data_IF_138028654870
#
_entry.id   IF_138028654870
#
_cell.length_a   1.000
_cell.length_b   1.000
_cell.length_c   1.000
_cell.angle_alpha   90.00
_cell.angle_beta   90.00
_cell.angle_gamma   90.00
#
_symmetry.space_group_name_H-M   'P 1'
#
loop_
_entity.id
_entity.type
_entity.pdbx_description
1 polymer ?
#
# COMPACT_ATOMS: atom_id res chain seq x y z
N UNK A 1 39.31 3.89 33.76
CA UNK A 1 38.55 3.81 33.92
C UNK A 1 37.48 4.17 32.73
N UNK A 2 37.59 2.43 31.41
CA UNK A 2 37.32 2.65 30.14
C UNK A 2 36.10 1.61 30.11
N UNK A 3 35.34 0.69 30.71
CA UNK A 3 35.41 -0.03 30.77
C UNK A 3 33.87 -0.92 30.57
N UNK A 4 33.26 0.28 31.81
CA UNK A 4 31.48 -0.05 32.07
C UNK A 4 30.64 0.87 31.15
N UNK A 5 30.81 1.60 29.82
CA UNK A 5 29.86 2.07 29.36
C UNK A 5 30.18 1.17 27.68
N UNK A 6 30.26 -0.21 27.64
CA UNK A 6 30.56 -1.56 26.38
C UNK A 6 29.46 -2.21 26.88
N UNK A 7 29.74 -2.42 28.03
CA UNK A 7 28.89 -3.39 28.05
C UNK A 7 26.89 -3.45 27.90
N UNK A 8 26.03 -2.74 28.10
CA UNK A 8 24.82 -2.18 27.50
C UNK A 8 24.63 -2.25 26.45
N UNK A 9 25.64 -1.92 25.38
CA UNK A 9 25.90 -1.51 24.24
C UNK A 9 25.89 -2.92 23.42
N UNK A 10 26.81 -3.66 23.46
CA UNK A 10 27.15 -5.33 23.75
C UNK A 10 25.70 -6.02 23.95
N UNK A 11 25.19 -5.78 25.19
CA UNK A 11 23.90 -6.75 25.52
C UNK A 11 22.46 -6.37 24.41
N UNK A 12 22.27 -4.83 24.18
CA UNK A 12 21.54 -4.40 23.03
C UNK A 12 22.15 -5.11 21.87
N UNK A 13 23.20 -5.02 21.09
CA UNK A 13 23.86 -5.74 20.04
C UNK A 13 23.17 -7.62 20.00
N UNK A 14 23.64 -7.55 21.08
CA UNK A 14 23.08 -9.46 20.95
C UNK A 14 21.86 -9.72 21.20
N UNK A 15 20.55 -8.63 21.88
CA UNK A 15 19.64 -9.09 22.20
C UNK A 15 18.67 -8.86 20.58
N UNK A 16 19.19 -7.78 19.91
CA UNK A 16 18.40 -7.41 18.82
C UNK A 16 18.58 -8.72 17.92
N UNK A 17 20.38 -9.14 17.52
CA UNK A 17 20.32 -10.20 16.82
C UNK A 17 19.63 -11.77 16.90
N UNK A 18 19.23 -11.88 18.54
CA UNK A 18 18.41 -12.91 18.70
C UNK A 18 17.01 -12.71 18.31
N UNK A 19 16.54 -11.43 18.59
CA UNK A 19 15.22 -11.17 17.62
C UNK A 19 15.92 -11.69 15.92
N UNK A 20 16.15 -10.85 15.49
CA UNK A 20 16.59 -11.19 14.34
C UNK A 20 16.50 -12.41 13.89
N UNK A 21 17.00 -13.90 14.28
CA UNK A 21 17.25 -14.84 14.17
C UNK A 21 15.75 -15.24 14.72
N UNK A 22 15.52 -15.51 15.59
CA UNK A 22 13.81 -15.58 15.81
C UNK A 22 12.95 -15.09 14.51
N UNK A 23 13.25 -14.39 14.18
CA UNK A 23 12.11 -13.53 13.29
C UNK A 23 12.53 -14.30 11.82
N UNK A 24 13.88 -14.80 11.57
CA UNK A 24 14.46 -15.71 10.23
C UNK A 24 13.95 -17.00 10.61
N UNK A 25 13.95 -17.39 11.60
CA UNK A 25 13.10 -19.10 11.80
C UNK A 25 11.79 -18.61 12.10
N UNK A 26 11.13 -18.14 12.22
CA UNK A 26 9.75 -17.92 11.56
C UNK A 26 9.51 -17.97 10.12
N UNK A 27 9.82 -17.07 9.77
CA UNK A 27 9.83 -16.86 8.27
C UNK A 27 10.31 -18.34 7.38
N UNK A 28 10.91 -18.88 7.85
CA UNK A 28 11.12 -20.37 7.48
C UNK A 28 10.45 -21.32 7.85
N UNK A 29 9.83 -21.52 8.71
CA UNK A 29 8.74 -22.11 9.02
C UNK A 29 7.69 -22.21 8.78
N UNK A 30 7.08 -20.63 8.12
CA UNK A 30 5.87 -20.16 7.47
C UNK A 30 6.49 -21.11 5.79
N UNK A 31 7.26 -20.59 5.47
CA UNK A 31 7.80 -21.14 4.21
C UNK A 31 7.98 -22.51 3.75
N UNK A 32 8.00 -23.38 4.48
CA UNK A 32 7.79 -24.43 4.60
C UNK A 32 6.83 -25.52 4.39
N UNK A 33 5.75 -24.40 4.92
CA UNK A 33 4.20 -25.29 5.32
C UNK A 33 3.17 -24.47 4.49
N UNK A 34 3.79 -23.56 3.71
CA UNK A 34 2.68 -22.99 2.58
C UNK A 34 3.29 -22.25 1.13
N UNK A 35 2.07 -22.46 0.48
CA UNK A 35 2.38 -21.63 -0.54
C UNK A 35 2.74 -20.21 -1.04
N UNK A 36 3.18 -19.95 -1.83
CA UNK A 36 3.69 -18.22 -1.79
C UNK A 36 3.43 -17.35 -1.65
N UNK A 37 1.04 -17.26 -2.10
CA UNK A 37 0.40 -16.11 -1.85
C UNK A 37 -0.15 -16.83 -0.30
N UNK A 38 -0.17 -17.54 0.07
CA UNK A 38 -0.62 -17.83 1.76
C UNK A 38 0.32 -17.89 2.29
N UNK A 39 2.20 -17.74 2.35
CA UNK A 39 2.96 -17.21 2.76
C UNK A 39 3.06 -15.73 2.66
N UNK A 40 2.79 -14.90 1.67
CA UNK A 40 2.76 -13.74 1.86
C UNK A 40 1.75 -13.01 2.61
N UNK A 41 0.22 -13.11 2.56
CA UNK A 41 -0.81 -12.97 3.59
C UNK A 41 -0.05 -13.30 5.03
N UNK A 42 0.19 -13.99 5.12
CA UNK A 42 0.76 -14.92 6.44
C UNK A 42 2.04 -13.74 7.12
N UNK A 43 2.41 -13.35 6.99
CA UNK A 43 3.78 -12.50 7.15
C UNK A 43 3.22 -11.47 6.96
N UNK A 44 2.48 -10.88 5.98
CA UNK A 44 2.09 -9.42 6.43
C UNK A 44 0.34 -9.37 7.42
N UNK A 45 -0.27 -10.57 7.44
CA UNK A 45 -0.55 -10.37 9.23
C UNK A 45 0.22 -10.65 10.35
N UNK A 46 1.39 -11.49 10.35
CA UNK A 46 2.42 -11.42 11.53
C UNK A 46 3.10 -10.36 11.42
N UNK A 47 3.37 -9.61 10.46
CA UNK A 47 4.40 -8.47 10.96
C UNK A 47 3.27 -7.15 11.14
N UNK A 48 2.25 -7.23 10.76
CA UNK A 48 0.79 -6.03 11.19
C UNK A 48 0.41 -5.81 12.81
N UNK A 49 0.50 -7.61 13.16
CA UNK A 49 0.55 -7.62 14.64
C UNK A 49 1.93 -7.73 15.70
N UNK A 50 2.85 -7.33 15.21
CA UNK A 50 4.08 -7.08 15.74
C UNK A 50 4.53 -8.31 16.54
N UNK A 51 4.21 -9.83 15.43
CA UNK A 51 5.10 -10.90 15.64
C UNK A 51 6.37 -11.24 15.03
N UNK A 52 6.45 -10.75 14.05
CA UNK A 52 7.73 -10.89 13.01
C UNK A 52 8.75 -9.99 13.41
N UNK A 53 8.30 -7.97 13.06
CA UNK A 53 8.72 -7.30 13.59
C UNK A 53 8.68 -6.09 13.96
N UNK A 54 9.37 -5.17 14.94
CA UNK A 54 8.59 -4.58 15.86
C UNK A 54 8.53 -2.69 15.46
N UNK A 55 7.82 -2.22 15.29
CA UNK A 55 7.48 -0.94 14.31
C UNK A 55 7.57 0.19 15.50
N UNK A 56 7.68 1.16 15.21
CA UNK A 56 7.48 2.73 16.34
C UNK A 56 6.07 2.89 16.57
N UNK A 57 5.29 2.56 15.57
CA UNK A 57 4.11 2.68 15.40
C UNK A 57 3.23 1.79 14.24
N UNK A 58 1.73 1.93 14.74
CA UNK A 58 0.85 1.03 14.00
C UNK A 58 0.82 1.22 12.53
N UNK A 59 1.00 2.07 11.93
CA UNK A 59 0.71 2.72 10.88
C UNK A 59 2.30 1.91 9.94
N UNK A 60 3.18 2.41 10.48
CA UNK A 60 4.87 1.76 10.04
C UNK A 60 4.65 -0.01 9.66
N UNK A 61 4.09 -0.66 10.71
CA UNK A 61 3.86 -1.48 10.54
C UNK A 61 3.16 -2.30 9.62
N UNK A 62 1.79 -1.72 9.28
CA UNK A 62 1.21 -1.65 8.35
C UNK A 62 1.51 -1.27 6.87
N UNK A 63 2.26 -0.83 7.01
CA UNK A 63 3.31 -0.35 5.48
C UNK A 63 4.29 -1.84 5.18
N UNK A 64 5.00 -1.80 6.52
CA UNK A 64 6.15 -2.78 6.56
C UNK A 64 5.29 -4.04 6.24
N UNK A 65 4.36 -4.76 6.55
CA UNK A 65 3.54 -5.56 6.41
C UNK A 65 3.10 -5.69 4.94
N UNK A 66 2.43 -4.54 4.36
CA UNK A 66 2.49 -5.03 3.01
C UNK A 66 3.25 -4.68 2.23
N UNK A 67 4.37 -3.72 2.52
CA UNK A 67 5.87 -3.98 1.10
C UNK A 67 6.61 -5.43 1.47
N UNK A 68 6.61 -6.34 2.87
CA UNK A 68 6.80 -7.37 2.71
C UNK A 68 5.98 -8.41 2.10
N UNK A 69 5.01 -8.31 2.29
CA UNK A 69 3.81 -9.14 1.22
C UNK A 69 3.96 -9.14 -0.11
N UNK A 70 4.01 -7.68 -0.52
CA UNK A 70 4.51 -7.84 -2.03
C UNK A 70 5.07 -8.28 -2.65
N UNK A 71 6.64 -7.91 -1.98
CA UNK A 71 7.82 -8.60 -2.14
C UNK A 71 7.99 -10.14 -1.99
N UNK A 72 7.43 -11.04 -1.60
CA UNK A 72 6.92 -12.19 -1.88
C UNK A 72 6.29 -12.31 -2.61
N UNK A 73 4.87 -11.83 -3.16
CA UNK A 73 3.85 -12.40 -4.11
C UNK A 73 4.99 -12.09 -5.48
N UNK A 74 5.74 -11.04 -5.68
CA UNK A 74 6.58 -10.43 -6.60
C UNK A 74 7.70 -11.07 -6.98
N UNK A 75 8.28 -12.52 -6.02
CA UNK A 75 9.94 -12.65 -6.11
C UNK A 75 10.72 -12.09 -6.11
N UNK A 76 10.21 -10.69 -5.29
CA UNK A 76 11.57 -9.61 -5.09
C UNK A 76 12.10 -9.03 -6.53
N UNK A 77 11.77 -9.81 -7.70
CA UNK A 77 12.17 -9.68 -9.50
C UNK A 77 12.09 -8.04 -9.45
N UNK A 78 10.87 -7.75 -9.21
CA UNK A 78 10.54 -6.04 -9.87
C UNK A 78 10.68 -5.30 -7.96
N UNK A 79 11.70 -4.96 -7.54
CA UNK A 79 11.64 -3.51 -6.67
C UNK A 79 10.36 -2.90 -7.15
N UNK A 80 10.07 -2.02 -8.24
CA UNK A 80 8.80 -1.24 -8.61
C UNK A 80 7.86 -0.87 -7.51
N UNK A 81 7.32 -2.43 -7.40
CA UNK A 81 5.96 -2.61 -6.83
C UNK A 81 6.08 -1.75 -5.68
N UNK A 82 7.25 -1.77 -4.56
CA UNK A 82 7.66 -1.97 -3.36
C UNK A 82 8.14 -0.13 -3.53
N UNK A 83 8.93 0.21 -4.46
CA UNK A 83 9.28 1.34 -4.59
C UNK A 83 7.84 1.90 -4.97
N UNK A 84 6.93 1.75 -5.61
CA UNK A 84 5.85 2.66 -5.97
C UNK A 84 5.12 2.84 -4.69
N UNK A 85 4.99 2.17 -3.85
CA UNK A 85 4.15 2.71 -2.35
C UNK A 85 5.02 3.44 -1.94
N UNK A 86 4.85 5.07 -1.93
CA UNK A 86 5.09 5.93 -1.55
C UNK A 86 4.95 6.24 0.48
N UNK A 87 3.91 6.20 0.49
CA UNK A 87 3.58 5.92 2.18
C UNK A 87 2.38 5.18 2.07
N UNK A 88 1.89 4.79 3.54
CA UNK A 88 0.58 4.55 3.69
C UNK A 88 -0.30 5.27 5.05
N UNK A 89 -1.20 5.58 5.44
CA UNK A 89 -2.11 6.42 6.25
C UNK A 89 -3.10 5.80 6.75
N UNK A 90 -4.07 6.33 7.61
CA UNK A 90 -5.07 6.31 7.97
C UNK A 90 -5.66 7.33 7.69
N UNK A 91 -6.77 7.15 6.86
CA UNK A 91 -7.86 8.41 6.75
C UNK A 91 -8.99 8.21 7.65
N UNK A 92 -10.24 8.88 7.69
CA UNK A 92 -11.76 8.86 8.23
C UNK A 92 -12.69 8.63 7.14
N UNK A 93 -13.82 7.59 7.94
CA UNK A 93 -14.97 7.61 6.96
C UNK A 93 -16.13 8.66 7.73
N UNK A 94 -17.09 9.06 7.08
CA UNK A 94 -18.41 9.75 7.26
C UNK A 94 -18.83 9.22 8.50
N UNK A 95 -18.93 8.01 8.79
CA UNK A 95 -19.34 7.43 9.91
C UNK A 95 -18.12 7.35 10.91
N UNK A 96 -16.99 8.09 10.91
CA UNK A 96 -16.04 8.41 11.95
C UNK A 96 -15.08 7.41 11.82
N UNK A 97 -15.40 5.88 11.21
CA UNK A 97 -14.64 4.96 11.17
C UNK A 97 -12.93 4.86 10.41
N UNK A 98 -12.07 4.34 10.43
CA UNK A 98 -10.86 4.73 10.30
C UNK A 98 -11.21 3.62 9.15
N UNK A 99 -10.19 4.29 8.16
CA UNK A 99 -10.17 3.12 6.52
C UNK A 99 -8.02 3.48 6.15
N UNK A 100 -7.80 2.29 5.43
CA UNK A 100 -6.19 2.51 5.31
C UNK A 100 -6.01 3.31 3.85
N UNK A 101 -5.27 4.29 3.82
CA UNK A 101 -4.92 5.20 2.59
C UNK A 101 -3.61 4.34 1.90
N UNK A 102 -3.45 4.28 1.16
CA UNK A 102 -2.23 3.58 0.11
C UNK A 102 -2.13 5.04 -0.74
N UNK A 103 -0.55 5.66 -0.49
CA UNK A 103 -0.53 6.78 -1.63
C UNK A 103 1.00 5.80 -2.64
N UNK A 104 0.06 5.75 -3.99
CA UNK A 104 0.94 5.84 -4.85
C UNK A 104 2.31 6.66 -5.98
N UNK A 105 3.68 6.62 -5.76
CA UNK A 105 4.95 7.40 -6.31
C UNK A 105 4.25 7.81 -7.56
N UNK A 106 5.04 8.86 -8.61
CA UNK A 106 4.39 9.16 -9.64
C UNK A 106 4.67 7.82 -10.91
N UNK A 107 6.51 8.07 -10.96
CA UNK A 107 6.94 7.38 -11.85
C UNK A 107 6.32 5.49 -11.97
N UNK A 108 5.46 5.00 -11.50
CA UNK A 108 5.28 3.57 -11.70
C UNK A 108 5.67 3.21 -13.27
N UNK A 109 6.08 3.15 -13.94
CA UNK A 109 6.18 3.31 -15.47
C UNK A 109 6.68 1.79 -15.53
N UNK A 110 7.72 0.78 -14.54
CA UNK A 110 8.17 -0.33 -15.33
C UNK A 110 7.58 -1.91 -14.23
N UNK A 111 7.01 -1.47 -13.40
CA UNK A 111 5.88 -2.59 -12.99
C UNK A 111 4.67 -2.96 -13.38
N UNK A 112 4.15 -2.31 -14.31
CA UNK A 112 2.94 -2.91 -14.42
C UNK A 112 1.92 -2.71 -13.65
N UNK A 113 0.68 -1.97 -13.70
CA UNK A 113 -0.46 -1.82 -12.59
C UNK A 113 -0.96 -3.11 -11.48
N UNK A 114 -0.76 -4.64 -12.39
CA UNK A 114 -1.09 -5.57 -11.49
C UNK A 114 -0.44 -5.96 -10.67
N UNK A 115 0.88 -5.60 -10.64
CA UNK A 115 1.88 -6.01 -9.67
C UNK A 115 1.68 -5.09 -8.75
N UNK A 116 0.86 -3.66 -8.70
CA UNK A 116 0.61 -2.96 -7.85
C UNK A 116 -0.59 -3.07 -7.38
N UNK A 117 -1.36 -3.46 -8.08
CA UNK A 117 -2.85 -4.18 -7.30
C UNK A 117 -2.93 -5.18 -6.02
N UNK A 118 -1.80 -5.75 -5.95
CA UNK A 118 -1.61 -6.61 -5.57
C UNK A 118 -1.26 -5.98 -4.02
N UNK A 119 -0.85 -5.11 -3.57
CA UNK A 119 -0.47 -4.20 -3.08
C UNK A 119 -2.03 -3.87 -2.01
N UNK A 120 -3.45 -3.94 -3.08
CA UNK A 120 -4.53 -3.24 -2.36
C UNK A 120 -5.13 -4.70 -2.19
N UNK A 121 -4.71 -5.75 -2.33
CA UNK A 121 -5.67 -7.06 -1.86
C UNK A 121 -4.70 -7.44 -0.43
N UNK A 122 -3.56 -6.99 -0.70
CA UNK A 122 -2.60 -6.97 1.10
C UNK A 122 -3.52 -5.96 1.48
N UNK A 123 -2.95 -5.03 1.74
CA UNK A 123 -3.93 -3.77 2.37
C UNK A 123 -5.34 -4.12 3.01
N UNK A 124 -6.18 -4.90 1.93
CA UNK A 124 -7.76 -5.30 2.62
C UNK A 124 -7.58 -6.38 3.38
N UNK A 125 -6.84 -7.48 3.08
CA UNK A 125 -6.08 -8.88 4.44
C UNK A 125 -5.51 -8.04 5.00
N UNK A 126 -4.56 -7.68 5.39
CA UNK A 126 -4.36 -6.59 7.16
C UNK A 126 -4.92 -5.66 7.66
N UNK A 127 -5.75 -5.13 6.64
CA UNK A 127 -6.53 -4.05 7.28
C UNK A 127 -7.94 -4.79 8.23
N UNK A 128 -8.63 -5.68 7.54
CA UNK A 128 -9.05 -6.64 7.99
C UNK A 128 -9.00 -7.69 9.29
N UNK A 129 -7.09 -7.78 9.41
CA UNK A 129 -6.94 -8.64 10.61
C UNK A 129 -6.44 -7.41 11.55
N UNK A 130 -6.35 -6.58 11.27
CA UNK A 130 -5.88 -5.46 12.61
C UNK A 130 -7.17 -4.81 12.66
N UNK A 131 -8.62 -5.22 12.53
CA UNK A 131 -9.47 -4.30 12.67
C UNK A 131 -9.79 -2.80 12.25
N UNK A 132 -9.69 -2.64 11.15
CA UNK A 132 -9.41 -1.37 10.14
C UNK A 132 -10.73 -1.67 9.59
N UNK A 133 -11.36 -0.39 9.40
CA UNK A 133 -12.75 -0.27 8.51
C UNK A 133 -12.46 -0.66 6.95
N UNK A 134 -13.21 -0.46 6.14
CA UNK A 134 -13.54 -0.76 4.76
C UNK A 134 -12.99 0.88 4.37
N UNK A 135 -12.33 1.86 3.33
CA UNK A 135 -13.15 2.58 2.53
C UNK A 135 -14.04 2.46 1.96
N UNK A 136 -15.12 3.93 2.44
CA UNK A 136 -16.32 4.07 1.80
C UNK A 136 -16.03 5.22 0.83
N UNK A 137 -15.69 5.86 -0.22
CA UNK A 137 -15.66 6.95 -1.28
C UNK A 137 -16.96 7.42 -1.15
N UNK A 138 -16.83 8.73 -1.51
CA UNK A 138 -18.11 10.12 -1.58
C UNK A 138 -17.97 9.85 -2.96
N UNK A 139 -19.47 10.08 -3.45
CA UNK A 139 -19.63 10.64 -5.11
C UNK A 139 -18.87 11.10 -5.69
N UNK A 140 -18.29 11.88 -4.81
CA UNK A 140 -16.92 13.24 -5.64
C UNK A 140 -15.64 12.53 -5.36
N UNK A 141 -15.52 11.42 -4.90
CA UNK A 141 -14.06 10.84 -4.68
C UNK A 141 -14.46 9.91 -5.92
N UNK A 142 -15.38 9.15 -6.46
CA UNK A 142 -15.57 7.76 -7.45
C UNK A 142 -15.39 9.09 -8.67
N UNK A 143 -16.29 10.23 -8.84
CA UNK A 143 -17.04 10.93 -9.84
C UNK A 143 -15.01 11.58 -10.40
N UNK A 144 -14.02 12.07 -9.62
CA UNK A 144 -13.01 12.41 -9.53
C UNK A 144 -12.23 11.43 -10.21
N UNK A 145 -12.03 10.01 -9.98
CA UNK A 145 -11.23 9.26 -10.62
C UNK A 145 -12.09 9.01 -12.21
N UNK A 146 -13.21 8.99 -11.88
CA UNK A 146 -13.78 9.18 -13.85
C UNK A 146 -13.17 10.38 -14.48
N UNK A 147 -13.09 11.33 -13.86
CA UNK A 147 -12.56 12.43 -14.42
C UNK A 147 -11.01 12.34 -15.33
N UNK A 148 -10.23 11.90 -13.84
CA UNK A 148 -8.48 11.55 -13.94
C UNK A 148 -8.34 10.76 -14.80
N UNK A 149 -9.08 9.77 -15.01
CA UNK A 149 -8.47 8.46 -15.49
C UNK A 149 -8.55 8.78 -17.52
N UNK A 150 -9.50 9.74 -18.42
CA UNK A 150 -9.45 9.94 -19.43
C UNK A 150 -8.25 11.10 -19.70
N UNK A 151 -7.56 11.67 -18.51
CA UNK A 151 -7.23 13.06 -18.85
C UNK A 151 -5.36 12.02 -18.40
N UNK A 152 -5.02 11.27 -17.64
CA UNK A 152 -4.10 10.40 -17.38
C UNK A 152 -4.08 9.55 -18.88
N UNK A 153 -5.02 8.91 -19.28
CA UNK A 153 -4.19 8.42 -20.65
C UNK A 153 -4.27 9.32 -21.98
N UNK A 154 -4.42 10.56 -21.92
CA UNK A 154 -3.96 11.28 -22.76
C UNK A 154 -2.51 11.90 -22.86
N UNK A 155 -1.94 11.51 -21.52
CA UNK A 155 -0.51 12.26 -21.14
C UNK A 155 -0.03 10.63 -21.10
N UNK A 156 0.14 9.79 -21.08
CA UNK A 156 0.95 8.23 -21.07
C UNK A 156 0.10 7.32 -22.16
N UNK A 157 -0.65 7.72 -23.05
CA UNK A 157 -1.12 6.85 -23.80
C UNK A 157 -1.40 5.26 -23.15
N UNK A 158 -1.90 5.27 -22.25
CA UNK A 158 -2.46 4.06 -21.89
C UNK A 158 -3.08 3.15 -22.77
N UNK A 159 -2.89 1.93 -22.97
CA UNK A 159 -3.50 0.80 -23.82
C UNK A 159 -4.52 0.68 -23.60
N UNK A 160 -5.43 0.35 -22.46
CA UNK A 160 -6.58 0.11 -22.38
C UNK A 160 -6.72 1.32 -21.13
N UNK A 161 -8.62 1.43 -21.68
CA UNK A 161 -9.31 2.19 -20.67
C UNK A 161 -10.74 1.87 -20.45
N UNK A 162 -10.92 1.76 -19.16
CA UNK A 162 -12.14 1.81 -18.79
C UNK A 162 -13.04 2.86 -18.59
N UNK A 163 -14.43 1.99 -19.38
CA UNK A 163 -15.80 2.90 -18.90
C UNK A 163 -15.88 3.54 -17.70
N UNK A 164 -16.17 5.18 -18.00
CA UNK A 164 -16.95 5.51 -16.64
C UNK A 164 -17.81 4.31 -15.72
N UNK A 165 -18.75 3.67 -16.12
CA UNK A 165 -18.73 2.73 -15.22
C UNK A 165 -18.19 1.74 -14.69
N UNK A 166 -17.41 1.22 -15.62
CA UNK A 166 -16.26 -0.14 -15.04
C UNK A 166 -15.76 0.79 -13.42
N UNK A 167 -14.93 2.20 -13.92
CA UNK A 167 -14.81 2.84 -13.28
C UNK A 167 -15.31 3.62 -11.62
N UNK A 168 -16.59 3.56 -12.32
CA UNK A 168 -17.24 3.96 -11.18
C UNK A 168 -17.41 2.75 -9.94
N UNK A 169 -17.45 1.50 -10.64
CA UNK A 169 -17.61 0.18 -9.95
C UNK A 169 -16.81 -0.02 -9.34
N UNK A 170 -15.40 -0.28 -10.32
CA UNK A 170 -14.04 -0.15 -9.04
C UNK A 170 -13.86 0.86 -8.07
N UNK A 171 -13.82 1.44 -7.92
CA UNK A 171 -13.50 2.38 -6.71
C UNK A 171 -14.79 2.54 -6.27
N UNK A 172 -15.88 2.20 -6.25
CA UNK A 172 -16.65 2.34 -5.31
C UNK A 172 -16.43 0.67 -4.49
N UNK A 173 -16.16 -0.10 -5.35
CA UNK A 173 -16.39 -1.47 -4.18
C UNK A 173 -14.64 -1.41 -3.72
N UNK A 174 -13.49 -0.57 -4.31
CA UNK A 174 -12.33 -0.72 -3.61
C UNK A 174 -12.23 -0.71 -2.15
N UNK A 175 -12.01 -1.57 -1.27
CA UNK A 175 -11.96 -1.63 0.48
C UNK A 175 -10.75 -0.58 0.44
N UNK A 176 -9.88 -0.12 0.03
CA UNK A 176 -8.37 0.67 0.76
C UNK A 176 -8.75 1.68 -0.31
N UNK A 177 -8.34 3.12 0.01
CA UNK A 177 -8.18 4.38 -0.67
C UNK A 177 -7.07 4.28 -1.61
N UNK A 178 -7.16 4.48 -2.72
CA UNK A 178 -5.74 4.55 -3.47
C UNK A 178 -5.99 5.96 -3.76
N UNK A 179 -4.48 6.71 -3.59
CA UNK A 179 -4.19 7.83 -3.59
C UNK A 179 -2.88 8.29 -3.94
N UNK A 180 -2.40 9.24 -4.47
CA UNK A 180 -0.80 9.11 -4.75
C UNK A 180 -0.51 10.44 -5.16
N UNK A 181 0.72 10.92 -5.40
CA UNK A 181 0.90 12.08 -5.95
C UNK A 181 0.45 12.78 -7.29
N UNK A 182 0.95 13.98 -7.21
CA UNK A 182 0.57 14.37 -8.25
C UNK A 182 1.75 14.21 -9.46
N UNK A 183 0.86 13.60 -11.22
CA UNK A 183 2.27 13.30 -11.43
C UNK A 183 2.04 14.20 -12.85
N UNK A 184 1.15 15.14 -13.07
CA UNK A 184 0.86 15.59 -14.49
C UNK A 184 0.62 16.90 -14.24
N UNK A 185 1.07 17.99 -15.19
CA UNK A 185 0.61 19.54 -15.23
C UNK A 185 -0.53 19.63 -15.36
N UNK A 186 -1.86 18.59 -15.39
CA UNK A 186 -2.89 18.70 -15.73
C UNK A 186 -3.77 18.46 -14.61
N UNK A 187 -5.11 19.66 -14.27
CA UNK A 187 -5.56 19.75 -13.43
C UNK A 187 -7.08 18.92 -13.35
N UNK A 188 -8.09 18.14 -12.93
CA UNK A 188 -9.47 18.29 -13.08
C UNK A 188 -10.40 19.46 -12.86
N UNK A 189 -11.26 19.84 -13.80
CA UNK A 189 -12.20 20.69 -13.77
C UNK A 189 -13.48 20.58 -12.74
N UNK A 190 -13.55 19.05 -12.74
CA UNK A 190 -15.10 19.57 -12.16
C UNK A 190 -14.91 19.19 -10.63
N UNK A 191 -14.10 17.89 -10.41
CA UNK A 191 -14.28 17.60 -8.57
C UNK A 191 -13.03 17.84 -8.53
N UNK A 192 -13.05 19.35 -7.52
CA UNK A 192 -12.48 20.02 -7.33
C UNK A 192 -12.00 19.71 -5.78
N UNK A 193 -11.13 20.14 -4.95
CA UNK A 193 -11.04 20.94 -3.65
C UNK A 193 -11.90 19.08 -2.68
N UNK A 194 -11.40 18.22 -3.06
CA UNK A 194 -11.95 17.56 -2.06
C UNK A 194 -10.82 17.36 -1.10
N UNK A 195 -12.08 17.33 0.01
CA UNK A 195 -11.31 17.48 1.74
C UNK A 195 -10.45 15.69 1.69
N UNK A 196 -10.50 14.58 1.36
CA UNK A 196 -9.66 13.57 1.17
C UNK A 196 -8.86 13.31 0.01
N UNK A 197 -8.96 14.26 -0.60
CA UNK A 197 -7.56 14.22 -1.84
C UNK A 197 -6.98 15.25 -1.66
N UNK A 198 -5.49 15.13 -1.71
CA UNK A 198 -4.83 16.47 -1.58
C UNK A 198 -4.60 17.05 -2.81
N UNK A 199 -4.82 16.46 -4.02
CA UNK A 199 -4.64 17.22 -4.81
C UNK A 199 -5.57 17.55 -5.98
N UNK A 200 -5.46 19.00 -6.83
CA UNK A 200 -6.62 19.03 -7.77
C UNK A 200 -5.38 18.12 -9.40
N UNK A 201 -4.68 18.06 -8.94
CA UNK A 201 -3.71 17.71 -10.20
C UNK A 201 -3.98 15.51 -10.41
N UNK A 202 -3.95 15.42 -11.89
CA UNK A 202 -3.79 14.07 -12.10
C UNK A 202 -2.53 13.03 -11.58
N UNK A 203 -3.00 12.20 -10.59
CA UNK A 203 -2.79 11.56 -9.48
C UNK A 203 -2.03 9.72 -10.11
N UNK A 204 -1.05 9.67 -11.18
CA UNK A 204 -0.83 8.67 -12.45
C UNK A 204 -0.84 7.50 -11.83
N UNK A 205 0.29 7.52 -10.51
CA UNK A 205 0.48 6.31 -9.80
C UNK A 205 -0.79 5.57 -9.20
N UNK A 206 -2.00 6.22 -8.38
CA UNK A 206 -3.47 6.12 -8.34
C UNK A 206 -4.00 5.52 -9.35
N UNK A 207 -3.91 6.12 -10.39
CA UNK A 207 -4.62 5.95 -11.39
C UNK A 207 -4.24 4.78 -12.14
N UNK A 208 -2.94 4.25 -12.57
CA UNK A 208 -2.14 3.46 -12.60
C UNK A 208 -3.12 1.76 -11.79
N UNK A 209 -3.07 1.98 -10.57
CA UNK A 209 -3.38 1.07 -9.87
C UNK A 209 -4.90 1.16 -10.56
N UNK A 210 -5.51 1.66 -10.39
CA UNK A 210 -7.08 1.54 -10.83
C UNK A 210 -7.05 1.22 -11.99
N UNK A 211 -6.71 1.80 -13.26
CA UNK A 211 -6.90 1.38 -14.33
C UNK A 211 -6.53 -0.07 -15.01
N UNK A 212 -5.11 -0.20 -14.62
CA UNK A 212 -4.47 -1.87 -14.81
C UNK A 212 -5.00 -2.91 -13.79
N UNK A 213 -5.09 -2.85 -13.14
CA UNK A 213 -5.21 -4.07 -11.88
C UNK A 213 -6.27 -4.39 -11.01
N UNK A 214 -7.33 -3.67 -11.00
CA UNK A 214 -8.57 -3.72 -10.41
C UNK A 214 -9.83 -4.64 -11.53
#
# INVERSE_FOLDING_TARGET
>A
MSNVMAMPAIEAYFQSLEEELSQARRIRELDRNSGREELALQIGYEIANGKIARFENKIEAVEGAIRAAVAILTEGVVAAPIEGIAKVALGKNDTGTSYLKIYYAGPIRSAGGTAQALSVLVADYVRRAIGIDRYRPRKAEIERCVEEIPLYKRAQHLQYLPSEEETRLVVQNCPVCVDGEPTEDVEVSGYRDLDRVETNRVRGGALRVVNDGV
#
